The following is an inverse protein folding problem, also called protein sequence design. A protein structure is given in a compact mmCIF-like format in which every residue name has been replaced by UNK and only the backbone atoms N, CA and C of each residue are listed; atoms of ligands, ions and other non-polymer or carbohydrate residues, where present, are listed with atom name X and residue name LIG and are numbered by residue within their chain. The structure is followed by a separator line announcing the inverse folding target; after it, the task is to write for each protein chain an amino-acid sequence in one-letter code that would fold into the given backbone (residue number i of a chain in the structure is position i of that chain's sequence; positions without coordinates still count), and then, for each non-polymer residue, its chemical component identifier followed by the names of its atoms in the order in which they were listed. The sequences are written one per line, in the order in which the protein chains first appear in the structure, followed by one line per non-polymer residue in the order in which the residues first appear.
data_IF_039080196887
#
_entry.id   IF_039080196887
#
_cell.length_a   1.000
_cell.length_b   1.000
_cell.length_c   1.000
_cell.angle_alpha   90.00
_cell.angle_beta   90.00
_cell.angle_gamma   90.00
#
_symmetry.space_group_name_H-M   'P 1'
#
loop_
_entity.id
_entity.type
_entity.pdbx_description
1 polymer ?
#
# COMPACT_ATOMS: atom_id res chain seq x y z
N UNK A 1 -21.03 -15.97 29.31
CA UNK A 1 -20.99 -16.05 27.66
C UNK A 1 -20.49 -15.40 27.07
N UNK A 2 -19.48 -14.25 26.62
CA UNK A 2 -19.42 -13.03 26.37
C UNK A 2 -19.65 -13.26 24.51
N UNK A 3 -20.89 -12.77 23.59
CA UNK A 3 -20.63 -12.81 22.69
C UNK A 3 -19.93 -11.82 21.59
N UNK A 4 -18.75 -12.52 21.50
CA UNK A 4 -17.67 -11.50 20.82
C UNK A 4 -18.35 -11.39 19.62
N UNK A 5 -18.63 -9.94 19.18
CA UNK A 5 -18.93 -9.41 18.04
C UNK A 5 -17.88 -9.42 17.66
N UNK A 6 -17.61 -10.44 16.30
CA UNK A 6 -16.41 -10.42 15.15
C UNK A 6 -16.16 -9.31 14.41
N UNK A 7 -15.50 -8.10 15.06
CA UNK A 7 -15.37 -6.86 14.41
C UNK A 7 -14.86 -7.55 12.70
N UNK A 8 -16.24 -6.95 11.90
CA UNK A 8 -16.08 -7.38 10.67
C UNK A 8 -15.10 -6.51 10.32
N UNK A 9 -14.13 -7.24 9.28
CA UNK A 9 -12.79 -7.14 9.30
C UNK A 9 -12.78 -6.19 7.85
N UNK A 10 -12.42 -4.87 7.59
CA UNK A 10 -12.54 -4.10 6.22
C UNK A 10 -10.84 -4.29 5.31
N UNK A 11 -10.85 -5.21 4.53
CA UNK A 11 -10.10 -5.09 3.37
C UNK A 11 -9.39 -3.46 2.96
N UNK A 12 -8.07 -3.84 3.12
CA UNK A 12 -7.43 -2.83 2.38
C UNK A 12 -7.71 -2.56 0.70
N UNK A 13 -7.87 -1.40 0.65
CA UNK A 13 -7.83 -1.25 -0.68
C UNK A 13 -6.16 -0.68 -1.46
N UNK A 14 -6.56 -1.30 -2.61
CA UNK A 14 -5.17 -1.22 -3.00
C UNK A 14 -5.21 -1.23 -5.03
N UNK A 15 -4.56 0.31 -5.12
CA UNK A 15 -4.74 0.73 -6.51
C UNK A 15 -3.14 0.88 -7.15
N UNK A 16 -3.12 0.34 -8.22
CA UNK A 16 -2.09 0.13 -8.88
C UNK A 16 -1.12 1.41 -9.13
N UNK A 17 -2.15 2.67 -9.53
CA UNK A 17 -1.35 4.00 -9.75
C UNK A 17 -1.11 3.37 -11.37
N UNK A 18 0.29 4.06 -11.96
CA UNK A 18 0.71 4.12 -13.38
C UNK A 18 0.53 5.23 -13.88
N UNK A 19 0.48 5.72 -14.62
CA UNK A 19 -0.23 7.23 -15.96
C UNK A 19 -1.89 6.73 -15.72
N UNK A 20 -2.43 7.50 -15.32
CA UNK A 20 -3.73 7.27 -15.35
C UNK A 20 -3.93 8.10 -16.93
N UNK A 21 -4.36 7.55 -17.71
CA UNK A 21 -4.98 8.03 -18.71
C UNK A 21 -5.81 9.08 -18.87
N UNK A 22 -6.61 8.95 -17.52
CA UNK A 22 -7.79 9.55 -17.19
C UNK A 22 -7.70 9.82 -15.38
N UNK A 23 -7.78 11.13 -14.83
CA UNK A 23 -7.77 11.45 -13.42
C UNK A 23 -8.98 11.50 -12.81
N UNK A 24 -10.19 11.38 -13.48
CA UNK A 24 -11.82 10.98 -13.16
C UNK A 24 -11.77 9.46 -12.76
N UNK A 25 -10.96 8.60 -13.65
CA UNK A 25 -10.83 7.37 -13.17
C UNK A 25 -10.23 6.69 -11.70
N UNK A 26 -8.60 7.47 -11.71
CA UNK A 26 -8.49 7.27 -10.69
C UNK A 26 -9.09 7.86 -9.24
N UNK A 27 -10.18 8.82 -9.57
CA UNK A 27 -11.11 9.55 -8.38
C UNK A 27 -12.14 8.33 -8.10
N UNK A 28 -12.63 7.85 -9.37
CA UNK A 28 -13.63 6.81 -9.39
C UNK A 28 -13.45 5.89 -8.50
N UNK A 29 -11.75 5.31 -8.69
CA UNK A 29 -11.00 4.19 -7.84
C UNK A 29 -11.02 4.19 -6.26
N UNK A 30 -10.85 5.24 -6.38
CA UNK A 30 -10.35 6.05 -4.88
C UNK A 30 -11.56 6.19 -3.77
N UNK A 31 -12.74 6.37 -4.51
CA UNK A 31 -14.41 6.69 -4.14
C UNK A 31 -14.74 5.19 -3.42
N UNK A 32 -14.41 4.40 -3.64
CA UNK A 32 -14.81 3.55 -3.21
C UNK A 32 -14.35 3.02 -1.36
N UNK A 33 -13.36 3.63 -1.44
CA UNK A 33 -12.47 3.19 0.04
C UNK A 33 -13.53 4.55 0.63
N UNK A 34 -14.17 5.32 0.20
CA UNK A 34 -15.24 6.19 1.11
C UNK A 34 -16.78 6.06 1.46
N UNK A 35 -17.03 4.61 0.28
CA UNK A 35 -18.82 3.83 0.76
C UNK A 35 -19.17 3.79 1.96
N UNK A 36 -19.94 4.30 2.43
CA UNK A 36 -20.69 4.40 3.83
C UNK A 36 -20.38 5.16 4.31
N UNK A 37 -19.23 6.02 4.33
CA UNK A 37 -19.05 7.44 5.38
C UNK A 37 -19.32 8.50 5.05
N UNK A 38 -20.00 9.27 5.98
CA UNK A 38 -20.18 10.78 5.56
C UNK A 38 -19.51 11.50 5.51
N UNK A 39 -18.83 13.01 4.97
CA UNK A 39 -17.87 13.75 5.46
C UNK A 39 -16.55 12.88 5.62
N UNK A 40 -15.58 12.03 4.89
CA UNK A 40 -14.72 11.34 5.38
C UNK A 40 -13.59 12.14 5.48
N UNK A 41 -12.92 11.54 6.85
CA UNK A 41 -11.65 12.28 7.10
C UNK A 41 -10.52 11.65 6.93
N UNK A 42 -9.40 11.94 6.22
CA UNK A 42 -8.15 11.13 5.42
C UNK A 42 -7.57 11.76 6.37
N UNK A 43 -6.23 10.87 6.69
CA UNK A 43 -4.93 10.93 6.76
C UNK A 43 -3.68 10.44 6.30
N UNK A 44 -2.97 11.42 5.13
CA UNK A 44 -1.69 11.14 4.33
C UNK A 44 -1.00 10.83 4.57
N UNK A 45 -0.03 10.02 4.72
CA UNK A 45 0.62 9.43 5.16
C UNK A 45 1.74 9.65 3.53
N UNK A 46 3.24 10.45 3.49
CA UNK A 46 3.98 10.47 2.19
C UNK A 46 5.13 10.12 2.33
N UNK A 47 5.15 9.09 3.37
CA UNK A 47 6.96 9.05 3.77
C UNK A 47 7.40 8.24 2.42
N UNK A 48 6.76 7.63 1.64
CA UNK A 48 7.80 7.05 0.24
C UNK A 48 7.92 8.14 -0.61
N UNK A 49 7.79 9.49 -0.49
CA UNK A 49 7.72 10.25 -1.64
C UNK A 49 8.78 11.82 -0.20
N UNK A 50 9.23 11.30 0.96
CA UNK A 50 9.84 11.95 1.70
C UNK A 50 8.84 13.61 1.88
N UNK A 51 7.52 12.94 2.11
CA UNK A 51 6.80 13.96 2.90
C UNK A 51 6.94 15.08 1.63
N UNK A 52 6.75 15.04 0.27
CA UNK A 52 6.75 16.05 -0.83
C UNK A 52 5.27 16.87 -0.59
N UNK A 53 5.45 18.36 -0.68
CA UNK A 53 4.16 19.05 -0.95
C UNK A 53 3.44 19.30 -2.05
N UNK A 54 4.02 19.53 -3.20
CA UNK A 54 3.36 19.09 -4.68
C UNK A 54 2.73 17.98 -4.55
N UNK A 55 3.33 16.22 -4.37
CA UNK A 55 2.63 15.29 -4.44
C UNK A 55 1.36 15.68 -3.50
N UNK A 56 1.49 16.00 -2.45
CA UNK A 56 0.25 15.88 -1.31
C UNK A 56 -0.57 16.45 -1.95
N UNK A 57 -0.10 17.93 -2.90
CA UNK A 57 -1.43 18.51 -3.22
C UNK A 57 -2.01 18.05 -4.33
N UNK A 58 -1.50 17.33 -5.28
CA UNK A 58 -2.13 16.25 -6.17
C UNK A 58 -3.20 15.50 -5.69
N UNK A 59 -2.50 14.68 -4.49
CA UNK A 59 -3.41 13.41 -4.34
C UNK A 59 -4.40 13.90 -3.53
N UNK A 60 -4.39 15.42 -2.40
CA UNK A 60 -5.41 15.76 -2.08
C UNK A 60 -6.65 16.25 -3.21
N UNK A 61 -6.44 17.32 -4.38
CA UNK A 61 -6.85 17.34 -4.91
C UNK A 61 -8.05 15.89 -5.11
N UNK A 62 -7.13 14.68 -5.89
CA UNK A 62 -8.08 13.65 -6.49
C UNK A 62 -8.45 13.04 -4.88
N UNK A 63 -7.88 12.94 -4.13
CA UNK A 63 -9.00 12.09 -2.71
C UNK A 63 -10.40 13.33 -2.61
N UNK A 64 -9.98 14.65 -3.03
CA UNK A 64 -11.23 15.44 -2.46
C UNK A 64 -11.99 14.96 -3.31
N UNK A 65 -11.78 15.00 -4.59
CA UNK A 65 -12.60 14.37 -6.00
C UNK A 65 -13.23 13.19 -5.91
N UNK A 66 -12.44 12.22 -4.76
CA UNK A 66 -12.96 11.10 -4.82
C UNK A 66 -13.98 11.06 -3.76
N UNK A 67 -14.40 12.44 -2.82
CA UNK A 67 -15.63 12.43 -1.99
C UNK A 67 -14.67 12.47 -0.50
N UNK A 68 -13.55 12.57 -0.06
CA UNK A 68 -12.71 12.51 1.02
C UNK A 68 -13.04 14.60 1.70
N UNK A 69 -14.04 14.42 2.69
CA UNK A 69 -14.48 15.82 3.24
C UNK A 69 -12.86 17.02 3.71
N UNK A 70 -12.16 16.26 4.25
CA UNK A 70 -10.57 16.74 5.17
C UNK A 70 -9.54 15.77 4.30
N UNK A 71 -8.42 16.62 3.97
CA UNK A 71 -7.11 15.40 4.06
C UNK A 71 -6.40 16.37 5.06
N UNK A 72 -5.79 15.53 5.80
CA UNK A 72 -4.76 16.01 6.71
C UNK A 72 -3.25 14.85 6.33
N UNK A 73 -2.34 15.90 6.06
CA UNK A 73 -0.74 15.70 5.95
C UNK A 73 -0.02 15.19 7.52
N UNK A 74 0.19 13.96 7.30
CA UNK A 74 0.77 13.71 8.49
C UNK A 74 2.14 14.00 8.35
N UNK A 75 3.22 14.84 8.59
CA UNK A 75 4.70 14.97 8.45
C UNK A 75 5.41 13.68 9.38
N UNK A 76 5.81 12.88 8.79
CA UNK A 76 6.59 11.79 9.09
C UNK A 76 8.41 11.57 8.63
N UNK A 77 8.23 12.23 7.52
CA UNK A 77 9.59 12.04 6.69
C UNK A 77 10.56 12.99 6.74
N UNK A 78 10.85 13.50 8.38
CA UNK A 78 11.73 14.00 9.18
C UNK A 78 12.55 13.48 10.64
N UNK A 79 13.39 14.12 10.36
CA UNK A 79 14.09 13.67 11.79
C UNK A 79 13.37 13.95 13.46
N UNK A 80 12.87 14.54 13.67
CA UNK A 80 11.86 14.95 14.69
C UNK A 80 10.67 15.11 14.30
N UNK A 81 9.75 14.37 13.77
CA UNK A 81 8.39 14.65 13.69
C UNK A 81 7.39 14.72 15.24
N UNK A 82 6.39 15.69 15.25
CA UNK A 82 5.75 15.69 16.05
C UNK A 82 4.48 14.08 16.00
N UNK A 83 5.03 13.58 16.61
CA UNK A 83 4.35 11.97 17.10
C UNK A 83 3.44 11.69 17.50
N UNK A 84 3.21 12.22 18.62
CA UNK A 84 1.66 12.63 19.14
C UNK A 84 0.81 13.38 18.89
N UNK A 85 0.63 14.33 17.73
CA UNK A 85 -0.28 14.94 16.36
C UNK A 85 -0.48 14.19 15.55
N UNK A 86 0.71 13.09 15.23
CA UNK A 86 0.68 12.03 14.28
C UNK A 86 0.18 11.24 14.18
N UNK A 87 0.17 10.65 15.64
CA UNK A 87 -0.52 9.30 16.37
C UNK A 87 -2.12 9.66 16.31
N UNK A 88 -2.33 10.80 16.66
CA UNK A 88 -3.83 11.47 16.94
C UNK A 88 -4.50 11.66 15.87
N UNK A 89 -3.74 12.10 14.35
CA UNK A 89 -4.22 12.64 13.08
C UNK A 89 -4.82 11.14 12.70
N UNK A 90 -3.76 10.03 12.35
CA UNK A 90 -4.06 8.84 12.17
C UNK A 90 -5.41 8.05 13.11
N UNK A 91 -5.30 8.01 14.26
CA UNK A 91 -6.17 7.58 14.97
C UNK A 91 -7.55 8.23 14.49
N UNK A 92 -7.71 9.12 14.61
CA UNK A 92 -8.61 10.17 14.65
C UNK A 92 -9.92 10.13 12.91
N UNK A 93 -9.07 9.87 12.05
CA UNK A 93 -8.98 9.54 10.53
C UNK A 93 -10.30 8.63 10.23
N UNK A 94 -11.11 8.60 9.34
CA UNK A 94 -12.02 7.91 8.89
C UNK A 94 -10.68 6.53 7.89
N UNK A 95 -10.02 7.00 7.09
CA UNK A 95 -8.97 6.59 6.22
C UNK A 95 -7.69 6.92 6.40
N UNK A 96 -7.06 5.92 6.27
CA UNK A 96 -5.57 6.50 6.29
C UNK A 96 -4.84 5.86 5.04
N UNK A 97 -4.23 6.47 3.94
CA UNK A 97 -4.11 6.74 2.87
C UNK A 97 -2.25 6.51 2.95
N UNK A 98 -2.17 5.70 2.06
CA UNK A 98 -0.50 5.34 1.94
C UNK A 98 -0.62 5.69 0.28
N UNK A 99 0.62 7.03 0.53
CA UNK A 99 1.16 7.46 -1.01
C UNK A 99 2.16 6.35 -1.98
N UNK A 100 2.33 6.44 -3.28
CA UNK A 100 3.21 6.24 -3.82
C UNK A 100 4.66 7.11 -3.90
N UNK A 101 5.59 6.46 -4.57
CA UNK A 101 7.05 6.57 -4.08
C UNK A 101 7.87 5.57 -4.11
N UNK A 102 9.00 5.93 -3.30
CA UNK A 102 9.92 5.24 -2.83
C UNK A 102 9.50 4.10 -1.48
N UNK A 103 9.42 2.16 -2.21
CA UNK A 103 8.75 1.70 -0.73
C UNK A 103 10.04 1.77 0.34
N UNK A 104 11.05 1.80 0.07
CA UNK A 104 12.17 1.59 0.96
C UNK A 104 11.82 2.43 1.99
N UNK A 105 12.12 3.91 1.37
CA UNK A 105 12.27 5.25 1.99
C UNK A 105 11.02 5.20 2.79
N UNK A 106 9.84 4.80 2.12
CA UNK A 106 8.67 4.34 3.35
C UNK A 106 8.57 4.07 4.17
N UNK A 107 8.94 2.42 3.95
CA UNK A 107 9.01 1.97 5.03
C UNK A 107 9.99 2.29 6.61
N UNK A 108 11.34 2.54 5.97
CA UNK A 108 12.74 3.09 6.78
C UNK A 108 11.76 4.73 7.53
N UNK A 109 11.21 5.51 7.49
CA UNK A 109 11.17 6.37 7.79
C UNK A 109 9.62 6.40 8.97
N UNK A 110 8.83 5.18 8.53
CA UNK A 110 7.63 4.38 9.24
C UNK A 110 8.25 3.47 10.90
N UNK A 111 9.40 2.74 10.14
CA UNK A 111 10.22 1.86 11.16
C UNK A 111 10.94 2.39 12.28
N UNK A 112 11.70 3.84 11.58
CA UNK A 112 12.69 4.75 12.15
C UNK A 112 11.39 5.60 13.55
N UNK A 113 10.37 5.67 13.16
CA UNK A 113 9.40 6.23 14.24
C UNK A 113 8.62 5.31 15.03
N UNK A 114 8.74 4.24 15.16
CA UNK A 114 7.91 3.44 15.57
C UNK A 114 6.52 3.32 15.00
N UNK A 115 5.99 3.55 14.43
CA UNK A 115 4.66 3.45 13.90
C UNK A 115 4.02 2.14 13.06
N UNK A 116 4.72 1.49 12.75
CA UNK A 116 4.61 -0.30 12.22
C UNK A 116 3.44 -0.84 12.95
N UNK A 117 4.34 -0.71 14.31
CA UNK A 117 2.96 -1.60 15.28
C UNK A 117 1.55 -0.69 15.24
N UNK A 118 1.82 0.18 15.27
CA UNK A 118 0.83 0.92 15.74
C UNK A 118 -0.20 1.45 14.12
N UNK A 119 0.46 1.09 13.42
CA UNK A 119 -0.53 1.02 12.14
C UNK A 119 -1.17 -0.38 11.83
N UNK A 120 -0.50 -1.29 12.22
CA UNK A 120 -0.90 -2.81 12.54
C UNK A 120 -2.10 -2.69 13.27
N UNK A 121 -2.11 -2.40 14.16
CA UNK A 121 -3.46 -2.11 15.47
C UNK A 121 -4.29 -1.21 15.00
N UNK A 122 -3.91 -0.43 14.22
CA UNK A 122 -4.96 0.69 13.99
C UNK A 122 -5.77 -0.56 12.94
N UNK A 123 -5.07 -0.80 11.52
CA UNK A 123 -6.08 -2.09 10.80
C UNK A 123 -6.83 -3.48 11.40
N UNK A 124 -6.17 -3.98 11.91
CA UNK A 124 -6.73 -4.95 13.18
C UNK A 124 -7.77 -4.50 13.71
N UNK A 125 -7.93 -3.16 13.92
CA UNK A 125 -9.09 -2.24 14.78
C UNK A 125 -10.59 -1.96 13.40
N UNK A 126 -9.91 -2.40 12.58
CA UNK A 126 -10.64 -2.34 11.20
C UNK A 126 -10.72 -0.81 10.94
N UNK A 127 -9.73 -0.02 10.81
CA UNK A 127 -9.72 1.15 10.60
C UNK A 127 -9.11 0.63 8.79
N UNK A 128 -10.17 2.26 7.80
CA UNK A 128 -9.90 1.52 6.78
C UNK A 128 -8.20 2.01 6.10
N UNK A 129 -7.73 1.83 5.15
CA UNK A 129 -6.38 1.59 4.20
C UNK A 129 -6.55 2.07 2.76
N UNK A 130 -6.14 2.85 2.32
CA UNK A 130 -6.13 3.00 0.99
C UNK A 130 -4.54 2.87 0.40
N UNK A 131 -3.68 2.49 -0.49
CA UNK A 131 -2.69 2.16 -0.93
C UNK A 131 -2.54 2.56 -2.30
N UNK A 132 -1.55 3.28 -3.10
CA UNK A 132 -1.28 4.09 -4.00
C UNK A 132 0.01 3.79 -4.79
N UNK A 133 0.33 2.80 -5.60
CA UNK A 133 2.17 2.83 -6.15
C UNK A 133 2.64 2.11 -4.52
N UNK A 134 3.90 2.46 -4.42
CA UNK A 134 4.26 1.93 -3.55
C UNK A 134 3.66 1.79 -2.20
N UNK A 135 2.54 2.56 -1.79
CA UNK A 135 1.64 2.51 -1.17
C UNK A 135 0.84 0.84 -0.85
N UNK A 136 0.93 0.52 -2.04
CA UNK A 136 0.19 -0.95 -2.32
C UNK A 136 1.15 -2.03 -2.00
N UNK A 137 2.63 -1.63 -2.28
CA UNK A 137 3.82 -2.71 -1.78
C UNK A 137 3.83 -2.75 -0.30
N UNK A 138 4.01 -1.04 0.22
CA UNK A 138 4.06 -1.19 1.74
C UNK A 138 2.97 -1.82 2.14
N UNK A 139 1.85 -2.47 1.89
CA UNK A 139 0.88 -2.78 2.30
C UNK A 139 1.02 -4.82 2.61
N UNK A 140 1.75 -4.78 2.02
CA UNK A 140 1.56 -6.12 1.54
C UNK A 140 2.92 -6.71 2.60
N UNK A 141 3.80 -8.19 2.09
CA UNK A 141 4.44 -8.92 3.52
C UNK A 141 6.16 -8.04 3.59
N UNK A 142 6.32 -8.32 1.91
CA UNK A 142 7.95 -7.80 1.95
C UNK A 142 7.89 -6.85 0.49
N UNK A 143 9.20 -6.06 0.49
CA UNK A 143 9.50 -6.06 -0.89
C UNK A 143 11.36 -6.07 -1.02
N UNK A 144 12.19 -5.84 -2.19
CA UNK A 144 13.13 -6.24 -2.35
C UNK A 144 14.28 -5.29 -2.42
N UNK A 145 15.22 -4.42 -1.89
CA UNK A 145 16.47 -3.68 -2.01
C UNK A 145 17.39 -4.86 -2.87
N UNK A 146 17.95 -4.06 -3.80
CA UNK A 146 19.49 -4.04 -4.60
C UNK A 146 20.50 -3.14 -4.32
N UNK A 147 21.48 -3.82 -3.54
CA UNK A 147 22.53 -3.01 -3.66
C UNK A 147 23.55 -2.10 -4.67
N UNK A 148 22.65 -3.14 -5.74
CA UNK A 148 22.98 -2.87 -6.91
C UNK A 148 21.98 -3.14 -7.85
N UNK A 149 21.48 -2.36 -8.52
CA UNK A 149 20.25 -2.09 -9.27
C UNK A 149 20.61 -3.25 -10.55
N UNK A 150 19.16 -3.90 -10.41
CA UNK A 150 19.55 -5.43 -11.58
C UNK A 150 20.14 -6.37 -11.09
N UNK A 151 21.04 -6.44 -10.01
CA UNK A 151 22.10 -7.88 -9.71
C UNK A 151 21.14 -8.54 -8.22
N UNK A 152 20.47 -9.41 -9.17
CA UNK A 152 19.96 -10.56 -8.05
C UNK A 152 20.92 -11.28 -6.77
N UNK A 153 22.55 -10.94 -7.16
CA UNK A 153 22.92 -11.62 -6.09
C UNK A 153 22.83 -10.14 -4.63
N UNK A 154 22.88 -9.66 -5.20
CA UNK A 154 23.32 -8.11 -4.28
C UNK A 154 21.77 -7.88 -4.02
N UNK A 155 20.29 -8.32 -4.04
CA UNK A 155 19.48 -8.60 -3.90
C UNK A 155 18.65 -9.35 -2.07
N UNK A 156 18.08 -8.51 -1.34
CA UNK A 156 17.79 -8.70 -0.32
C UNK A 156 16.26 -8.28 0.00
N UNK A 157 15.52 -9.38 0.67
CA UNK A 157 14.18 -8.92 1.04
C UNK A 157 14.05 -7.88 2.42
N UNK A 158 13.52 -6.57 2.01
CA UNK A 158 12.79 -5.95 3.58
C UNK A 158 11.32 -6.28 4.01
N UNK A 159 11.30 -6.02 5.63
CA UNK A 159 9.71 -6.09 5.97
C UNK A 159 8.65 -4.99 5.49
N UNK A 160 7.64 -5.53 4.80
CA UNK A 160 6.70 -4.12 4.85
C UNK A 160 5.65 -4.41 5.66
N UNK A 161 4.61 -3.57 6.22
CA UNK A 161 3.35 -3.86 6.52
C UNK A 161 2.92 -4.69 7.00
N UNK A 162 2.53 -6.33 6.48
CA UNK A 162 1.50 -6.97 6.03
C UNK A 162 0.63 -6.82 7.00
N UNK A 163 -0.29 -6.00 6.29
CA UNK A 163 -1.65 -6.08 6.45
C UNK A 163 -2.17 -7.31 5.69
N UNK A 164 -2.04 -7.73 4.81
CA UNK A 164 -1.92 -9.31 3.94
C UNK A 164 -1.22 -9.99 3.74
N UNK A 165 -1.00 -11.50 3.97
CA UNK A 165 -0.38 -12.33 3.61
C UNK A 165 0.53 -12.88 2.17
N UNK A 166 0.36 -11.17 1.53
CA UNK A 166 0.88 -11.44 0.46
C UNK A 166 1.61 -10.03 -0.54
N UNK A 167 2.58 -10.46 -1.33
CA UNK A 167 3.34 -9.96 -2.58
C UNK A 167 2.72 -9.09 -2.82
N UNK A 168 3.09 -7.92 -3.16
CA UNK A 168 2.66 -7.27 -4.59
C UNK A 168 3.66 -6.64 -4.97
N UNK A 169 3.48 -6.34 -6.69
CA UNK A 169 4.03 -5.50 -7.61
C UNK A 169 3.10 -4.55 -8.54
N UNK A 170 3.34 -3.55 -8.47
CA UNK A 170 2.78 -2.33 -9.37
C UNK A 170 3.08 -2.08 -10.60
N UNK A 171 2.24 -1.85 -11.62
CA UNK A 171 2.90 -1.31 -12.95
C UNK A 171 4.07 -1.59 -13.46
N UNK A 172 4.60 -2.90 -13.21
CA UNK A 172 6.17 -3.54 -13.96
C UNK A 172 5.60 -4.16 -14.88
N UNK A 173 4.42 -3.65 -15.72
CA UNK A 173 4.58 -4.08 -17.46
C UNK A 173 6.05 -4.04 -18.13
N UNK A 174 6.19 -2.55 -18.07
CA UNK A 174 7.32 -2.38 -18.98
C UNK A 174 8.41 -2.24 -18.45
N UNK A 175 9.03 -3.19 -17.57
CA UNK A 175 9.71 -3.84 -16.67
C UNK A 175 10.17 -5.14 -16.32
N UNK A 176 9.39 -6.18 -17.26
CA UNK A 176 9.15 -7.49 -16.94
C UNK A 176 8.66 -7.97 -15.72
N UNK A 177 8.38 -7.27 -14.85
CA UNK A 177 7.93 -7.40 -13.14
C UNK A 177 9.26 -7.63 -12.87
N UNK A 178 10.66 -7.24 -12.66
CA UNK A 178 11.86 -7.74 -12.34
C UNK A 178 12.33 -7.66 -11.06
N UNK A 179 11.63 -7.09 -10.17
CA UNK A 179 11.64 -6.78 -8.92
C UNK A 179 10.63 -7.50 -8.27
N UNK A 180 9.52 -7.58 -8.73
CA UNK A 180 8.62 -9.35 -8.06
C UNK A 180 9.28 -10.33 -8.39
N UNK A 181 9.98 -10.37 -9.46
CA UNK A 181 10.04 -11.61 -9.88
C UNK A 181 11.91 -11.81 -9.01
N UNK A 182 12.64 -10.92 -8.60
CA UNK A 182 13.46 -11.18 -7.82
C UNK A 182 13.37 -11.41 -6.64
N UNK A 183 12.17 -10.57 -5.72
CA UNK A 183 11.54 -11.24 -4.36
C UNK A 183 10.99 -12.72 -4.10
N UNK A 184 10.16 -12.99 -5.79
CA UNK A 184 10.14 -14.41 -5.42
C UNK A 184 10.95 -15.27 -5.59
N UNK A 185 12.43 -15.36 -5.96
CA UNK A 185 13.36 -16.39 -6.14
C UNK A 185 14.05 -16.10 -4.83
N UNK A 186 13.93 -15.16 -3.55
CA UNK A 186 14.44 -14.77 -2.15
C UNK A 186 13.76 -15.89 -1.52
N UNK A 187 12.24 -15.76 -1.54
CA UNK A 187 11.21 -16.17 -1.36
C UNK A 187 11.58 -17.44 -1.35
N UNK A 188 12.13 -18.56 -2.35
CA UNK A 188 11.85 -19.74 -2.51
C UNK A 188 10.97 -20.43 -3.64
N UNK A 189 10.61 -21.67 -3.39
CA UNK A 189 10.17 -22.39 -4.41
C UNK A 189 8.64 -22.35 -3.38
N UNK A 190 7.46 -22.48 -4.11
CA UNK A 190 6.29 -22.39 -3.97
C UNK A 190 5.80 -20.97 -3.53
N UNK A 191 6.91 -19.77 -3.56
CA UNK A 191 6.53 -18.72 -3.30
C UNK A 191 4.96 -18.03 -4.06
N UNK A 192 4.44 -17.28 -3.82
CA UNK A 192 3.87 -16.37 -5.23
C UNK A 192 3.40 -14.92 -4.66
N UNK A 193 3.27 -14.34 -5.54
CA UNK A 193 2.85 -12.78 -5.74
C UNK A 193 2.18 -12.29 -6.97
N UNK A 194 1.33 -11.16 -6.99
CA UNK A 194 0.65 -10.73 -7.03
C UNK A 194 1.06 -9.36 -8.03
N UNK A 195 1.11 -9.17 -9.20
CA UNK A 195 1.17 -7.82 -9.89
C UNK A 195 0.01 -6.96 -10.36
N UNK A 196 0.28 -6.00 -9.98
CA UNK A 196 -1.18 -4.92 -10.45
C UNK A 196 -0.53 -4.27 -11.57
N UNK A 197 -1.10 -3.99 -12.36
CA UNK A 197 -0.62 -3.81 -13.61
C UNK A 197 -1.61 -2.28 -13.90
N UNK A 198 -1.04 -1.34 -14.39
CA UNK A 198 -1.19 0.00 -13.90
C UNK A 198 -2.48 0.39 -14.42
N UNK A 199 -3.41 0.88 -13.55
CA UNK A 199 -5.04 0.98 -13.28
C UNK A 199 -5.56 0.19 -12.67
N UNK A 200 -5.03 -0.97 -12.41
CA UNK A 200 -5.67 -1.86 -11.28
C UNK A 200 -6.34 -1.83 -10.22
N UNK A 201 -7.13 -2.20 -9.71
CA UNK A 201 -7.62 -2.12 -8.25
C UNK A 201 -8.24 -3.10 -7.19
N UNK A 202 -7.46 -3.28 -6.66
CA UNK A 202 -8.04 -4.60 -5.63
C UNK A 202 -8.39 -4.55 -4.52
N UNK A 203 -9.22 -5.19 -3.41
CA UNK A 203 -9.06 -4.92 -2.02
C UNK A 203 -8.21 -6.85 -1.64
N UNK A 204 -7.55 -6.24 -0.35
CA UNK A 204 -7.38 -7.46 0.23
C UNK A 204 -7.28 -7.37 1.25
N UNK A 205 -7.92 -8.59 1.96
CA UNK A 205 -7.94 -9.07 2.98
C UNK A 205 -6.96 -9.65 3.78
N UNK A 206 -6.91 -9.43 5.66
CA UNK A 206 -5.74 -9.96 6.50
C UNK A 206 -5.15 -11.72 6.29
N UNK A 207 -6.42 -12.34 5.53
CA UNK A 207 -5.94 -13.98 5.66
C UNK A 207 -5.62 -13.93 4.04
N UNK A 208 -5.34 -12.86 3.16
CA UNK A 208 -4.53 -12.89 1.76
C UNK A 208 -5.74 -12.81 0.73
N UNK A 209 -6.95 -13.22 1.35
CA UNK A 209 -8.27 -13.35 0.00
C UNK A 209 -8.59 -11.62 -0.99
N UNK A 210 -8.33 -12.01 -2.08
CA UNK A 210 -8.02 -10.68 -2.81
C UNK A 210 -9.35 -10.64 -3.58
N UNK A 211 -9.74 -9.97 -4.03
CA UNK A 211 -11.13 -8.84 -4.90
C UNK A 211 -11.06 -8.12 -5.77
N UNK A 212 -11.13 -8.62 -7.11
CA UNK A 212 -10.74 -7.59 -7.73
C UNK A 212 -11.52 -6.64 -8.26
N UNK A 213 -11.29 -5.38 -7.95
CA UNK A 213 -12.32 -4.17 -8.31
C UNK A 213 -12.32 -3.89 -9.73
N UNK A 214 -10.88 -3.75 -10.24
CA UNK A 214 -10.87 -2.90 -11.42
C UNK A 214 -9.32 -3.73 -11.78
N UNK A 215 -9.45 -3.82 -13.39
CA UNK A 215 -8.86 -4.28 -14.47
C UNK A 215 -8.13 -5.76 -14.57
N UNK A 216 -7.77 -6.15 -12.60
CA UNK A 216 -7.56 -7.61 -12.29
C UNK A 216 -6.04 -7.39 -12.17
N UNK A 217 -5.49 -8.51 -11.96
CA UNK A 217 -3.84 -8.69 -11.57
C UNK A 217 -3.25 -10.04 -12.25
N UNK A 218 -2.23 -10.04 -11.82
CA UNK A 218 -1.67 -11.33 -12.15
C UNK A 218 -0.81 -11.99 -11.30
N UNK A 219 -0.93 -13.09 -11.25
CA UNK A 219 -0.35 -13.79 -10.80
C UNK A 219 1.19 -14.56 -10.91
N UNK A 220 2.28 -14.56 -10.16
CA UNK A 220 3.38 -15.19 -10.32
C UNK A 220 3.73 -16.13 -9.05
N UNK A 221 4.10 -17.52 -9.83
CA UNK A 221 4.84 -18.38 -8.69
C UNK A 221 6.14 -18.82 -8.86
N UNK A 222 6.57 -19.42 -7.91
CA UNK A 222 8.12 -19.96 -8.52
C UNK A 222 7.91 -21.20 -8.08
N UNK A 223 7.86 -22.13 -9.15
CA UNK A 223 8.12 -23.40 -9.13
C UNK A 223 9.50 -23.64 -9.57
N UNK A 224 10.29 -24.63 -8.31
CA UNK A 224 11.49 -25.27 -8.00
C UNK A 224 12.69 -24.12 -8.58
N UNK A 225 12.58 -22.37 -8.57
CA UNK A 225 13.33 -21.20 -8.91
C UNK A 225 12.47 -21.05 -10.41
N UNK A 226 11.65 -21.41 -11.34
CA UNK A 226 11.44 -20.80 -12.76
C UNK A 226 10.33 -20.20 -12.31
N UNK A 227 10.13 -18.74 -12.15
CA UNK A 227 9.04 -17.89 -11.67
C UNK A 227 8.05 -18.16 -13.31
N UNK A 228 6.19 -18.10 -13.51
CA UNK A 228 5.45 -18.28 -14.12
C UNK A 228 4.40 -17.82 -13.79
N UNK A 229 3.34 -17.22 -15.05
CA UNK A 229 2.69 -16.56 -14.50
C UNK A 229 1.14 -17.57 -14.74
N UNK A 230 0.44 -17.56 -14.40
CA UNK A 230 -1.28 -18.18 -14.39
C UNK A 230 -2.07 -17.67 -14.85
#
# INVERSE_FOLDING_TARGET
MSDGISKKEIPALMVAGGRPRDADAMARMMAQAFRGIQKPQVAYIGTANGDNPAFFQMMKIMLKKAGAEKVNFVHLAKKKPDLETARNTLAAADLIFLSGGEVEDGMDWLKKHELIGFLKELYSGGKRFLGVSAGVIMMGTHWVHWDVEGDDSSSKLFDCLAFTPVLFDVHGEDENWVELKAALKLLGPGARAYGLPGGAMISADSRGSLVNLEKGYLVFINEDGRIHTE
#
